data_IF_718419578821
#
_entry.id   IF_718419578821
#
_cell.length_a   1.000
_cell.length_b   1.000
_cell.length_c   1.000
_cell.angle_alpha   90.00
_cell.angle_beta   90.00
_cell.angle_gamma   90.00
#
_symmetry.space_group_name_H-M   'P 1'
#
loop_
_entity.id
_entity.type
_entity.pdbx_description
1 polymer ?
#
# COMPACT_ATOMS: atom_id res chain seq x y z
N UNK A 1 14.69 14.60 -8.20
CA UNK A 1 16.03 13.41 -8.17
C UNK A 1 15.74 13.25 -7.14
N UNK A 2 16.06 11.52 -6.79
CA UNK A 2 16.52 11.26 -5.65
C UNK A 2 18.14 12.00 -5.55
N UNK A 3 18.15 12.19 -4.09
CA UNK A 3 19.62 12.61 -4.08
C UNK A 3 20.48 11.17 -3.20
N UNK A 4 20.97 10.63 -3.18
CA UNK A 4 21.35 9.58 -2.12
C UNK A 4 22.66 11.06 -1.76
N UNK A 5 23.08 11.10 -0.39
CA UNK A 5 24.04 11.66 0.14
C UNK A 5 25.11 11.28 -0.80
N UNK A 6 26.11 11.79 -1.02
CA UNK A 6 27.34 11.54 -2.09
C UNK A 6 28.13 10.46 -0.98
N UNK A 7 28.01 10.38 0.67
CA UNK A 7 29.02 9.93 0.96
C UNK A 7 28.03 8.75 1.76
N UNK A 8 26.84 7.92 1.10
CA UNK A 8 26.26 6.73 1.83
C UNK A 8 25.08 6.69 0.83
N UNK A 9 24.38 4.94 0.79
CA UNK A 9 23.46 4.66 -0.51
C UNK A 9 23.94 4.39 -1.97
N UNK A 10 25.25 4.92 -2.15
CA UNK A 10 25.75 4.24 -3.30
C UNK A 10 26.30 3.01 -3.84
N UNK A 11 25.98 1.73 -3.18
CA UNK A 11 26.01 0.89 -3.64
C UNK A 11 24.79 -0.11 -4.18
N UNK A 12 25.23 -0.72 -5.49
CA UNK A 12 23.65 -1.37 -5.86
C UNK A 12 23.91 -3.03 -6.04
N UNK A 13 23.21 -3.44 -6.21
CA UNK A 13 23.27 -4.78 -6.77
C UNK A 13 22.05 -5.40 -7.39
N UNK A 14 22.46 -5.63 -8.60
CA UNK A 14 21.02 -5.63 -9.59
C UNK A 14 21.25 -7.23 -8.88
N UNK A 15 19.70 -7.90 -9.46
CA UNK A 15 19.28 -9.10 -8.98
C UNK A 15 20.27 -10.01 -7.89
N UNK A 16 20.50 -9.15 -6.89
CA UNK A 16 20.65 -10.22 -5.61
C UNK A 16 20.37 -11.19 -5.40
N UNK A 17 19.31 -11.50 -5.11
CA UNK A 17 18.92 -12.74 -5.05
C UNK A 17 16.79 -12.89 -6.12
N UNK A 18 16.40 -13.93 -6.12
CA UNK A 18 15.00 -13.55 -6.90
C UNK A 18 13.64 -13.82 -5.65
N UNK A 19 13.40 -12.13 -5.80
CA UNK A 19 12.20 -12.12 -4.29
C UNK A 19 10.89 -13.44 -5.07
N UNK A 20 10.36 -13.69 -4.13
CA UNK A 20 9.53 -14.59 -4.23
C UNK A 20 8.17 -14.33 -4.87
N UNK A 21 7.62 -15.26 -6.16
CA UNK A 21 6.73 -14.78 -6.56
C UNK A 21 5.87 -14.31 -6.09
N UNK A 22 4.95 -15.86 -5.63
CA UNK A 22 4.03 -15.22 -4.19
C UNK A 22 4.01 -13.98 -3.62
N UNK A 23 5.07 -13.48 -3.22
CA UNK A 23 4.92 -12.24 -1.85
C UNK A 23 5.15 -11.46 -2.69
N UNK A 24 5.48 -11.06 -4.09
CA UNK A 24 5.30 -10.12 -4.81
C UNK A 24 4.01 -9.79 -5.51
N UNK A 25 3.37 -10.89 -5.56
CA UNK A 25 1.84 -10.69 -5.68
C UNK A 25 0.97 -10.48 -4.71
N UNK A 26 1.32 -10.77 -3.59
CA UNK A 26 0.50 -10.31 -2.38
C UNK A 26 1.27 -9.06 -2.34
N UNK A 27 2.57 -8.46 -2.18
CA UNK A 27 3.00 -6.59 -2.36
C UNK A 27 2.22 -6.42 -3.37
N UNK A 28 1.28 -6.53 -4.49
CA UNK A 28 0.46 -6.10 -5.26
C UNK A 28 0.97 -5.72 -6.87
N UNK A 29 2.05 -6.43 -6.77
CA UNK A 29 3.04 -6.16 -8.36
C UNK A 29 2.96 -7.77 -9.07
N UNK A 30 2.92 -7.24 -10.17
CA UNK A 30 2.79 -8.81 -11.45
C UNK A 30 4.47 -9.15 -11.09
N UNK A 31 4.45 -10.46 -10.51
CA UNK A 31 5.49 -11.06 -10.24
C UNK A 31 6.61 -11.31 -11.58
N UNK A 32 5.70 -11.21 -13.46
CA UNK A 32 6.60 -10.94 -14.08
C UNK A 32 6.78 -9.57 -14.78
N UNK A 33 6.31 -8.41 -14.10
CA UNK A 33 6.35 -7.18 -14.33
C UNK A 33 8.00 -6.08 -14.39
N UNK A 34 7.61 -5.29 -14.87
CA UNK A 34 8.96 -4.27 -14.71
C UNK A 34 9.53 -4.15 -13.03
N UNK A 35 8.42 -4.12 -12.35
CA UNK A 35 8.94 -4.06 -10.78
C UNK A 35 9.57 -5.39 -9.96
N UNK A 36 9.64 -6.82 -10.85
CA UNK A 36 10.13 -7.63 -10.23
C UNK A 36 11.39 -7.68 -10.09
N UNK A 37 12.28 -6.92 -11.29
CA UNK A 37 13.69 -6.57 -11.03
C UNK A 37 14.11 -5.96 -10.16
N UNK A 38 13.42 -4.74 -9.72
CA UNK A 38 13.56 -3.83 -8.89
C UNK A 38 13.59 -4.31 -7.26
N UNK A 39 12.36 -5.01 -7.48
CA UNK A 39 11.90 -5.96 -5.60
C UNK A 39 13.44 -6.93 -5.90
N UNK A 40 13.93 -7.56 -6.66
CA UNK A 40 14.58 -8.53 -6.87
C UNK A 40 16.41 -8.08 -6.49
N UNK A 41 16.79 -6.81 -6.76
CA UNK A 41 17.52 -6.03 -6.50
C UNK A 41 17.74 -5.33 -5.27
N UNK A 42 18.85 -4.58 -4.65
CA UNK A 42 19.22 -3.90 -3.34
C UNK A 42 19.98 -2.62 -3.88
N UNK A 43 19.36 -1.71 -3.28
CA UNK A 43 20.47 -0.39 -2.55
C UNK A 43 20.77 -0.76 -1.09
N UNK A 44 22.11 -0.42 -0.97
CA UNK A 44 23.22 -0.84 0.36
C UNK A 44 24.14 -0.27 0.81
N UNK A 45 24.49 -0.23 1.82
CA UNK A 45 25.59 0.57 2.60
C UNK A 45 26.39 -0.16 3.42
N UNK A 46 27.97 0.35 3.45
CA UNK A 46 28.87 -0.44 4.23
C UNK A 46 28.61 0.72 5.91
N UNK A 47 28.53 -0.67 6.84
CA UNK A 47 28.39 0.21 8.30
C UNK A 47 27.36 1.08 8.66
N UNK A 48 26.49 1.06 8.08
CA UNK A 48 25.24 1.80 8.38
C UNK A 48 24.95 2.29 9.79
N UNK A 49 25.63 1.27 10.88
CA UNK A 49 25.78 1.87 12.14
C UNK A 49 26.54 3.09 12.56
N UNK A 50 28.00 3.62 11.70
CA UNK A 50 28.67 4.69 12.12
C UNK A 50 28.24 5.79 11.17
N UNK A 51 27.91 4.94 10.11
CA UNK A 51 27.01 6.24 8.81
C UNK A 51 25.58 5.79 8.65
N UNK A 52 24.84 6.37 9.20
CA UNK A 52 23.58 5.77 8.64
C UNK A 52 23.34 5.83 6.70
N UNK A 53 21.97 5.06 6.33
CA UNK A 53 21.76 5.25 4.99
C UNK A 53 20.80 5.76 4.76
N UNK A 54 21.05 7.16 4.59
CA UNK A 54 20.25 8.05 4.57
C UNK A 54 19.57 8.31 3.35
N UNK A 55 18.49 8.61 2.96
CA UNK A 55 17.48 9.01 1.71
C UNK A 55 16.97 10.16 1.36
N UNK A 56 17.25 11.50 0.21
CA UNK A 56 16.29 12.26 0.30
C UNK A 56 15.95 12.77 -0.71
N UNK A 57 14.29 12.92 -0.78
CA UNK A 57 13.60 12.84 -1.52
C UNK A 57 12.84 14.59 -1.68
N UNK A 58 13.29 15.30 -3.07
CA UNK A 58 12.53 16.49 -2.93
C UNK A 58 10.99 16.15 -3.01
N UNK A 59 10.13 16.70 -2.75
CA UNK A 59 8.79 16.68 -2.51
C UNK A 59 8.11 17.59 -1.96
N UNK A 60 7.16 18.12 -2.49
CA UNK A 60 6.08 19.15 -2.10
C UNK A 60 5.78 19.14 -0.45
N UNK A 61 5.93 20.20 0.24
CA UNK A 61 5.26 20.10 1.44
C UNK A 61 3.84 19.23 1.06
N UNK A 62 3.38 18.45 2.28
CA UNK A 62 2.55 17.91 2.06
C UNK A 62 2.35 16.96 3.18
N UNK A 63 1.26 16.08 2.70
CA UNK A 63 0.94 14.60 3.71
C UNK A 63 1.41 13.71 2.28
N UNK A 64 2.06 12.26 3.12
CA UNK A 64 2.34 11.30 2.04
C UNK A 64 2.28 9.73 2.24
N UNK A 65 2.24 9.03 1.94
CA UNK A 65 1.99 7.59 2.20
C UNK A 65 3.15 6.84 1.63
N UNK A 66 4.09 6.52 2.72
CA UNK A 66 5.34 5.84 2.24
C UNK A 66 5.41 4.50 2.32
N UNK A 67 5.41 3.83 1.74
CA UNK A 67 5.75 2.43 1.52
C UNK A 67 7.40 1.89 1.15
N UNK A 68 8.41 1.24 2.19
CA UNK A 68 9.73 0.47 2.12
C UNK A 68 9.77 -0.41 1.72
N UNK A 69 10.29 -1.00 0.50
CA UNK A 69 10.66 -2.26 0.27
C UNK A 69 11.96 -3.17 0.56
N UNK A 70 12.08 -4.57 1.23
CA UNK A 70 13.57 -5.16 1.44
C UNK A 70 13.03 -6.30 1.37
N UNK A 71 14.23 -6.54 0.28
CA UNK A 71 14.90 -7.91 -0.14
C UNK A 71 15.99 -8.47 1.15
N UNK A 72 15.55 -9.49 1.91
CA UNK A 72 17.06 -10.16 2.74
C UNK A 72 17.10 -11.82 1.90
N UNK A 73 18.51 -12.21 1.60
CA UNK A 73 18.93 -13.31 0.98
C UNK A 73 19.97 -13.51 1.41
N UNK A 74 20.88 -12.92 1.98
CA UNK A 74 22.32 -13.15 2.74
C UNK A 74 22.06 -13.96 3.84
N UNK A 75 21.17 -13.70 5.24
CA UNK A 75 21.50 -14.09 6.39
C UNK A 75 20.35 -13.58 7.06
N UNK A 76 19.65 -14.29 8.30
CA UNK A 76 19.08 -13.73 9.43
C UNK A 76 19.70 -12.96 10.41
N UNK A 77 20.44 -12.14 10.35
CA UNK A 77 21.51 -11.37 11.14
C UNK A 77 21.59 -10.20 10.96
N UNK A 78 20.80 -9.37 9.71
CA UNK A 78 20.80 -8.12 9.30
C UNK A 78 19.26 -7.59 9.97
N UNK A 79 19.57 -6.30 10.89
CA UNK A 79 18.83 -5.89 11.85
C UNK A 79 19.44 -4.03 11.70
N UNK A 80 18.26 -3.17 11.42
CA UNK A 80 18.29 -1.54 11.24
C UNK A 80 17.18 -1.15 11.96
N UNK A 81 17.40 0.00 12.16
CA UNK A 81 15.79 0.86 12.34
C UNK A 81 15.85 1.52 11.35
N UNK A 82 14.34 2.06 11.31
CA UNK A 82 14.31 3.33 10.41
C UNK A 82 13.42 4.89 10.77
N UNK A 83 14.27 5.54 10.57
CA UNK A 83 13.38 6.91 10.87
C UNK A 83 12.86 7.54 9.74
N UNK A 84 12.25 8.59 9.91
CA UNK A 84 11.30 9.32 8.70
C UNK A 84 11.09 10.55 9.23
N UNK A 85 11.00 11.51 8.46
CA UNK A 85 11.02 12.99 8.99
C UNK A 85 11.90 13.07 10.83
N UNK A 86 13.20 12.34 10.40
CA UNK A 86 14.10 12.26 11.51
C UNK A 86 12.99 12.10 13.20
N UNK A 87 12.13 11.30 12.73
CA UNK A 87 11.25 9.92 14.10
C UNK A 87 11.80 8.63 13.67
N UNK A 88 12.22 8.24 14.93
CA UNK A 88 11.92 6.82 14.98
C UNK A 88 11.16 5.95 14.60
N UNK A 89 10.51 5.49 13.43
CA UNK A 89 9.27 4.87 13.15
C UNK A 89 9.20 3.07 13.15
N UNK A 90 10.50 2.64 13.07
CA UNK A 90 10.46 1.04 13.44
C UNK A 90 11.87 0.93 13.91
N UNK A 91 11.82 0.28 14.81
CA UNK A 91 13.25 0.11 15.92
C UNK A 91 14.11 -0.98 15.30
N UNK A 92 13.63 -2.22 14.71
CA UNK A 92 14.48 -3.71 14.02
C UNK A 92 13.83 -4.27 12.54
N UNK A 93 14.52 -3.51 11.74
CA UNK A 93 13.62 -4.30 10.65
C UNK A 93 14.36 -5.73 10.32
N UNK A 94 13.97 -6.64 10.41
CA UNK A 94 14.57 -8.11 10.22
C UNK A 94 13.55 -8.91 9.18
N UNK A 95 14.48 -9.88 8.53
CA UNK A 95 14.04 -10.59 7.42
C UNK A 95 12.59 -11.45 7.82
N UNK A 96 12.55 -12.08 9.16
CA UNK A 96 11.25 -12.57 9.74
C UNK A 96 10.37 -12.15 9.93
N UNK A 97 10.43 -10.76 10.50
CA UNK A 97 9.11 -9.89 10.22
C UNK A 97 8.43 -8.95 8.81
N UNK A 98 9.16 -9.69 7.51
CA UNK A 98 8.93 -9.28 6.60
C UNK A 98 7.27 -9.76 6.54
N UNK A 99 6.57 -8.91 5.99
CA UNK A 99 5.04 -9.01 5.88
C UNK A 99 5.16 -8.89 4.11
N UNK A 100 4.52 -9.70 2.69
CA UNK A 100 4.39 -11.46 3.05
C UNK A 100 5.32 -12.21 3.49
N UNK A 101 6.66 -11.99 3.39
CA UNK A 101 7.96 -12.52 4.03
C UNK A 101 8.24 -14.07 3.68
N UNK A 102 9.24 -14.77 4.32
CA UNK A 102 10.37 -13.72 4.57
C UNK A 102 11.53 -13.70 3.82
N UNK A 103 10.94 -13.47 2.37
CA UNK A 103 12.57 -13.58 1.59
C UNK A 103 11.87 -11.94 1.07
N UNK A 104 11.07 -11.43 0.91
CA UNK A 104 10.95 -9.95 0.33
C UNK A 104 9.21 -9.52 1.12
N UNK A 105 9.36 -8.21 2.05
CA UNK A 105 8.40 -7.97 2.64
C UNK A 105 8.26 -5.95 2.59
N UNK A 106 7.34 -5.46 3.15
CA UNK A 106 7.12 -4.14 3.27
C UNK A 106 6.35 -3.22 4.56
N UNK A 107 7.50 -2.83 4.79
CA UNK A 107 7.02 -0.94 5.80
C UNK A 107 6.23 -0.41 5.43
N UNK A 108 4.93 0.16 6.18
CA UNK A 108 3.97 0.99 5.24
C UNK A 108 3.99 2.41 6.35
N UNK A 109 3.99 3.53 6.03
CA UNK A 109 3.27 4.26 6.74
C UNK A 109 3.25 5.45 6.34
N UNK A 110 1.39 4.97 6.64
CA UNK A 110 0.11 6.23 5.96
C UNK A 110 0.26 7.75 6.31
N UNK A 111 0.93 8.37 7.23
CA UNK A 111 1.09 9.69 7.37
C UNK A 111 1.91 10.35 7.76
N UNK A 112 2.76 10.23 6.78
CA UNK A 112 3.97 10.68 6.45
C UNK A 112 3.83 12.84 6.33
N UNK A 113 4.35 13.68 7.01
CA UNK A 113 4.39 14.77 6.80
C UNK A 113 5.23 15.40 6.29
N UNK A 114 5.64 16.31 5.21
CA UNK A 114 6.96 16.86 4.82
C UNK A 114 6.45 18.47 4.91
N UNK A 115 7.90 19.30 5.53
CA UNK A 115 7.18 20.78 5.59
C UNK A 115 8.48 21.79 5.30
N UNK A 116 9.57 21.00 4.65
CA UNK A 116 10.86 21.50 4.55
C UNK A 116 10.67 21.56 3.05
N UNK A 117 9.78 21.16 1.87
CA UNK A 117 10.36 20.54 0.22
C UNK A 117 11.07 19.14 0.07
N UNK A 118 11.06 18.61 1.33
CA UNK A 118 12.45 17.41 1.93
C UNK A 118 12.02 16.08 2.28
N UNK A 119 11.46 15.34 1.44
CA UNK A 119 11.31 13.67 2.28
C UNK A 119 12.26 13.10 2.86
N UNK A 120 12.99 12.89 4.00
CA UNK A 120 13.93 12.58 5.26
C UNK A 120 13.52 11.34 5.52
N UNK A 121 14.56 9.82 4.99
CA UNK A 121 14.34 8.50 5.61
C UNK A 121 15.90 8.21 5.79
N UNK A 122 15.98 7.47 7.14
CA UNK A 122 17.49 7.18 7.66
C UNK A 122 17.44 6.04 7.92
N UNK A 123 18.48 4.94 7.56
CA UNK A 123 18.63 3.56 7.70
C UNK A 123 19.67 3.63 8.72
N UNK A 124 19.25 3.08 9.94
CA UNK A 124 20.34 2.97 11.11
C UNK A 124 21.07 1.18 11.34
N UNK A 125 22.60 0.73 11.29
CA UNK A 125 22.38 -0.16 11.49
C UNK A 125 22.16 -0.72 12.91
N UNK A 126 22.00 -1.68 13.55
CA UNK A 126 21.93 -2.03 14.78
C UNK A 126 23.04 -3.17 14.95
N UNK A 127 23.66 -2.72 16.27
CA UNK A 127 24.87 -3.65 16.40
C UNK A 127 24.42 -5.15 16.73
N UNK A 128 25.10 -6.36 17.02
CA UNK A 128 25.12 -7.48 16.80
C UNK A 128 25.07 -8.71 16.07
N UNK A 129 25.02 -7.92 14.55
CA UNK A 129 25.12 -8.84 13.60
C UNK A 129 25.53 -8.00 11.87
N UNK A 130 24.97 -7.72 11.14
CA UNK A 130 25.03 -6.80 10.13
C UNK A 130 24.62 -6.10 10.10
N UNK A 131 24.75 -4.96 10.10
CA UNK A 131 24.99 -3.57 10.59
C UNK A 131 24.79 -2.90 9.16
N UNK A 132 25.05 -3.59 7.66
CA UNK A 132 24.62 -3.13 6.31
C UNK A 132 23.32 -2.85 6.61
N UNK A 133 22.40 -1.26 6.19
CA UNK A 133 21.91 -1.35 6.10
C UNK A 133 20.81 -1.98 4.11
N UNK A 134 19.62 -2.30 3.76
CA UNK A 134 19.66 -2.51 2.62
C UNK A 134 18.47 -1.83 2.17
N UNK A 135 17.68 -1.70 0.80
CA UNK A 135 16.44 -1.32 0.89
C UNK A 135 16.34 -2.15 -1.27
N UNK A 136 14.97 -2.39 -1.29
CA UNK A 136 15.08 -2.84 -2.46
C UNK A 136 14.19 -1.81 -3.69
N UNK A 137 13.40 -1.35 -2.46
CA UNK A 137 12.67 -0.28 -3.61
C UNK A 137 11.96 0.89 -2.79
N UNK A 138 11.09 2.02 -2.72
CA UNK A 138 9.82 2.48 -1.97
C UNK A 138 9.50 3.08 -3.36
N UNK A 139 8.29 3.43 -2.49
CA UNK A 139 6.96 3.84 -2.79
C UNK A 139 6.69 5.18 -2.04
N UNK A 140 6.35 6.57 -2.71
CA UNK A 140 5.47 7.35 -2.07
C UNK A 140 4.56 8.17 -2.95
N UNK A 141 3.77 8.37 -2.60
CA UNK A 141 2.19 8.27 -3.02
C UNK A 141 1.69 9.61 -1.71
N UNK A 142 0.83 10.42 -2.74
CA UNK A 142 0.06 11.32 -1.89
C UNK A 142 -0.97 11.09 -1.10
N UNK A 143 -1.10 11.71 0.17
CA UNK A 143 -1.64 11.49 1.03
C UNK A 143 -3.70 11.40 0.66
N UNK A 144 -4.25 10.72 0.78
CA UNK A 144 -5.52 10.12 0.19
C UNK A 144 -5.45 9.81 -1.46
N UNK A 145 -4.52 9.66 -1.92
CA UNK A 145 -4.33 8.85 -2.91
C UNK A 145 -4.67 7.01 -3.00
N UNK A 146 -5.78 6.54 -3.22
CA UNK A 146 -6.16 5.33 -3.39
C UNK A 146 -5.29 4.83 -4.25
N UNK A 147 -4.53 4.10 -4.26
CA UNK A 147 -3.71 3.42 -5.24
C UNK A 147 -4.43 2.31 -6.50
N UNK A 148 -5.73 1.95 -5.45
CA UNK A 148 -7.38 1.05 -6.51
C UNK A 148 -7.71 1.98 -7.26
N UNK A 149 -7.78 3.36 -7.20
CA UNK A 149 -8.74 4.30 -8.34
C UNK A 149 -8.08 4.23 -10.00
N UNK A 150 -6.81 3.77 -9.90
CA UNK A 150 -5.94 4.47 -11.99
C UNK A 150 -6.14 2.76 -12.16
N UNK A 151 -7.37 3.05 -13.15
CA UNK A 151 -7.26 1.81 -14.09
C UNK A 151 -6.69 1.85 -15.23
N UNK A 152 -5.58 2.64 -15.15
CA UNK A 152 -4.33 3.31 -16.16
C UNK A 152 -3.16 3.04 -16.25
N UNK A 153 -2.78 2.07 -14.96
CA UNK A 153 -1.56 1.73 -14.58
C UNK A 153 -1.34 0.46 -13.89
N UNK A 154 -1.29 -0.30 -14.61
CA UNK A 154 -1.27 -1.80 -14.18
C UNK A 154 -0.23 -2.29 -12.84
N UNK A 155 0.77 -1.20 -13.14
CA UNK A 155 2.05 -1.88 -12.00
C UNK A 155 1.89 -1.18 -11.00
N UNK A 156 0.72 -0.71 -10.86
CA UNK A 156 0.33 0.53 -9.65
C UNK A 156 -0.44 0.20 -8.77
N UNK A 157 -0.36 -0.83 -7.47
CA UNK A 157 -1.55 -1.00 -7.08
C UNK A 157 -2.77 -2.02 -7.82
N UNK A 158 -2.10 -3.15 -7.55
CA UNK A 158 -2.85 -3.95 -7.76
C UNK A 158 -2.82 -4.65 -6.24
N UNK A 159 -4.13 -3.86 -5.54
CA UNK A 159 -4.65 -4.24 -4.46
C UNK A 159 -3.96 -5.98 -3.71
N UNK A 160 -3.07 -5.41 -2.58
CA UNK A 160 -2.23 -6.85 -2.31
C UNK A 160 -3.64 -7.71 -2.25
N UNK A 161 -3.24 -9.19 -2.49
CA UNK A 161 -4.40 -10.29 -2.36
C UNK A 161 -5.20 -10.37 -1.49
N UNK A 162 -4.41 -9.86 -0.13
CA UNK A 162 -5.08 -9.54 0.99
C UNK A 162 -5.70 -8.29 1.58
N UNK A 163 -4.87 -6.98 0.46
CA UNK A 163 -5.84 -6.09 1.43
C UNK A 163 -7.41 -5.91 -0.18
N UNK A 164 -8.02 -6.51 0.83
CA UNK A 164 -9.84 -6.42 0.40
C UNK A 164 -9.76 -4.50 0.38
N UNK A 165 -10.01 -3.76 -0.71
CA UNK A 165 -10.65 -2.03 -0.38
C UNK A 165 -11.67 -2.57 0.96
N UNK A 166 -11.17 -2.61 1.90
CA UNK A 166 -12.34 -2.57 3.20
C UNK A 166 -12.56 -0.48 3.19
N UNK A 167 -13.98 -0.11 2.76
CA UNK A 167 -14.77 0.60 2.55
C UNK A 167 -14.49 0.58 4.17
N UNK A 168 -14.28 2.00 4.77
CA UNK A 168 -13.74 2.08 6.27
C UNK A 168 -14.86 1.31 7.26
N UNK A 169 -15.17 0.49 7.51
CA UNK A 169 -16.40 0.02 8.58
C UNK A 169 -17.51 -0.58 7.78
N UNK A 170 -18.58 -1.55 8.35
CA UNK A 170 -19.58 -2.09 7.82
C UNK A 170 -20.46 -1.27 6.79
N UNK A 171 -21.05 -2.00 5.87
CA UNK A 171 -21.86 -1.40 4.95
C UNK A 171 -23.06 -0.80 5.79
N UNK A 172 -23.23 0.26 5.87
CA UNK A 172 -24.15 1.05 6.93
C UNK A 172 -25.60 0.97 6.59
N UNK A 173 -25.67 0.80 4.65
CA UNK A 173 -27.15 0.35 4.09
C UNK A 173 -27.41 -1.07 4.42
N UNK A 174 -26.79 -2.23 4.21
CA UNK A 174 -26.86 -3.27 4.53
C UNK A 174 -28.19 -3.67 5.03
N UNK A 175 -29.08 -4.37 4.52
CA UNK A 175 -30.78 -4.47 5.17
C UNK A 175 -31.54 -3.41 5.56
N UNK A 176 -31.10 -2.13 5.34
CA UNK A 176 -31.86 -0.89 5.88
C UNK A 176 -33.14 -0.79 5.03
N UNK A 177 -34.10 -0.25 4.90
CA UNK A 177 -35.05 0.12 4.45
C UNK A 177 -34.59 1.22 2.61
N UNK A 178 -34.87 0.59 1.83
CA UNK A 178 -34.78 1.20 0.34
C UNK A 178 -36.44 1.25 0.23
N UNK A 179 -36.30 2.55 -1.04
CA UNK A 179 -37.05 3.02 -1.76
C UNK A 179 -36.79 3.28 -3.58
N UNK A 180 -37.52 3.54 -4.30
CA UNK A 180 -37.26 3.82 -5.30
C UNK A 180 -38.76 4.38 -6.19
N UNK A 181 -37.94 5.10 -7.32
CA UNK A 181 -39.00 6.07 -8.19
C UNK A 181 -40.08 5.29 -8.65
N UNK A 182 -40.17 3.74 -9.29
CA UNK A 182 -40.91 2.27 -9.63
C UNK A 182 -40.16 1.62 -9.61
N UNK A 183 -40.87 0.59 -9.47
CA UNK A 183 -40.56 -0.86 -9.53
C UNK A 183 -40.77 -1.19 -10.75
N UNK A 184 -39.85 -1.70 -11.76
CA UNK A 184 -39.85 -2.78 -13.38
C UNK A 184 -39.38 -4.32 -13.04
N UNK A 185 -40.37 -4.87 -13.48
CA UNK A 185 -39.63 -6.59 -13.61
C UNK A 185 -39.21 -6.70 -12.41
N UNK A 186 -40.11 -6.40 -11.14
CA UNK A 186 -40.29 -7.23 -10.01
C UNK A 186 -38.69 -6.80 -9.21
N UNK A 187 -37.85 -5.54 -9.99
CA UNK A 187 -36.85 -5.40 -9.26
C UNK A 187 -36.87 -4.61 -8.10
N UNK A 188 -37.60 -5.20 -6.81
CA UNK A 188 -37.26 -4.34 -5.39
C UNK A 188 -36.18 -3.59 -5.06
N UNK A 189 -36.44 -2.64 -4.77
CA UNK A 189 -35.47 -1.66 -3.97
C UNK A 189 -34.32 -2.12 -3.37
N UNK A 190 -34.79 -3.27 -2.37
CA UNK A 190 -34.20 -3.69 -1.44
C UNK A 190 -32.89 -4.77 -1.61
N UNK A 191 -32.94 -4.97 -3.08
CA UNK A 191 -32.18 -6.01 -3.62
C UNK A 191 -30.79 -5.24 -3.51
N UNK A 192 -31.00 -4.21 -3.87
CA UNK A 192 -29.34 -3.25 -3.49
C UNK A 192 -28.42 -3.34 -2.16
N UNK A 193 -29.33 -3.69 -1.22
CA UNK A 193 -29.08 -3.65 0.15
C UNK A 193 -29.10 -4.94 0.89
N UNK A 194 -29.35 -6.22 -0.07
CA UNK A 194 -29.52 -7.67 0.57
C UNK A 194 -28.34 -8.26 0.79
N UNK A 195 -26.64 -7.67 0.30
CA UNK A 195 -25.63 -7.80 0.62
C UNK A 195 -25.83 -8.81 -0.28
N UNK A 196 -25.94 -9.26 -1.22
CA UNK A 196 -25.05 -10.11 -2.43
C UNK A 196 -25.00 -9.02 -3.66
N UNK A 197 -23.98 -9.05 -3.98
CA UNK A 197 -23.06 -8.26 -5.21
C UNK A 197 -22.86 -8.84 -6.62
N UNK A 198 -24.17 -9.75 -6.85
CA UNK A 198 -24.52 -10.04 -8.37
C UNK A 198 -25.47 -9.18 -8.86
N UNK A 199 -24.50 -8.71 -9.81
CA UNK A 199 -24.91 -7.98 -11.03
C UNK A 199 -25.75 -8.17 -11.96
N UNK A 200 -25.82 -9.87 -12.14
CA UNK A 200 -26.46 -10.50 -13.01
C UNK A 200 -27.94 -10.26 -12.55
N UNK A 201 -28.72 -9.80 -13.52
CA UNK A 201 -30.32 -9.46 -13.25
C UNK A 201 -31.37 -11.30 -13.03
N UNK A 202 -30.46 -12.52 -13.25
CA UNK A 202 -30.87 -13.79 -13.19
C UNK A 202 -30.34 -14.27 -11.61
N UNK A 203 -29.53 -13.65 -10.90
CA UNK A 203 -28.99 -13.69 -9.84
C UNK A 203 -30.21 -12.74 -8.52
N UNK A 204 -31.21 -12.04 -9.18
CA UNK A 204 -32.17 -11.66 -8.31
C UNK A 204 -31.72 -10.62 -7.37
N UNK A 205 -30.39 -10.11 -7.42
CA UNK A 205 -29.76 -9.13 -6.88
C UNK A 205 -29.70 -7.77 -7.20
N UNK A 206 -30.17 -7.64 -8.15
CA UNK A 206 -30.61 -6.60 -8.76
C UNK A 206 -31.94 -5.59 -9.00
N UNK A 207 -31.80 -3.95 -8.76
CA UNK A 207 -33.48 -3.20 -8.58
C UNK A 207 -33.04 -2.98 -9.84
N UNK A 208 -34.60 -2.77 -10.32
CA UNK A 208 -34.53 -1.34 -11.44
C UNK A 208 -35.70 -1.13 -11.49
N UNK A 209 -35.55 0.42 -12.03
CA UNK A 209 -37.12 1.11 -12.32
C UNK A 209 -37.57 1.02 -14.32
N UNK A 210 -38.65 1.61 -14.16
CA UNK A 210 -39.68 1.72 -15.25
C UNK A 210 -39.14 2.92 -15.92
N UNK A 211 -38.08 3.85 -16.30
CA UNK A 211 -38.34 4.98 -16.85
C UNK A 211 -37.40 6.17 -16.47
N UNK A 212 -37.18 7.05 -17.15
CA UNK A 212 -36.44 8.47 -17.16
C UNK A 212 -37.26 9.21 -16.26
N UNK A 213 -35.80 9.73 -14.98
CA UNK A 213 -35.49 10.59 -13.80
C UNK A 213 -36.19 9.54 -12.82
N UNK A 214 -35.47 8.17 -13.07
CA UNK A 214 -35.22 7.03 -12.01
C UNK A 214 -34.41 7.51 -10.96
N UNK A 215 -34.48 7.24 -9.62
CA UNK A 215 -34.07 7.49 -8.14
C UNK A 215 -34.35 6.44 -7.47
N UNK A 216 -33.00 5.88 -6.61
CA UNK A 216 -33.15 4.70 -5.57
C UNK A 216 -32.29 5.58 -3.95
N UNK A 217 -33.04 5.69 -3.15
CA UNK A 217 -32.81 6.12 -1.76
C UNK A 217 -32.82 4.95 -0.86
N UNK A 218 -32.11 5.13 0.23
CA UNK A 218 -31.81 4.20 1.34
C UNK A 218 -32.13 4.89 2.40
N UNK A 219 -32.74 4.91 3.87
CA UNK A 219 -33.23 5.54 5.07
C UNK A 219 -32.28 4.28 5.85
N UNK A 220 -30.95 5.27 5.69
CA UNK A 220 -29.69 4.75 6.75
C UNK A 220 -29.92 4.43 8.50
N UNK A 221 -31.17 4.74 8.53
CA UNK A 221 -31.96 4.87 9.86
C UNK A 221 -31.20 5.85 11.24
N UNK A 222 -29.98 5.94 10.93
CA UNK A 222 -28.91 6.58 11.76
C UNK A 222 -27.93 7.81 10.98
N UNK A 223 -27.72 8.82 11.65
CA UNK A 223 -26.78 9.88 11.26
C UNK A 223 -25.02 9.37 11.30
N UNK A 224 -24.45 9.92 10.36
CA UNK A 224 -22.77 9.40 10.12
C UNK A 224 -22.36 10.65 9.82
N UNK A 225 -21.44 10.80 10.46
CA UNK A 225 -20.35 12.09 9.84
C UNK A 225 -19.70 10.83 8.84
N UNK A 226 -19.57 12.42 7.69
CA UNK A 226 -18.90 11.95 6.37
C UNK A 226 -17.42 12.15 6.18
N UNK A 227 -16.88 12.79 7.04
CA UNK A 227 -15.30 13.21 7.03
C UNK A 227 -15.28 14.79 6.47
#
# INVERSE_FOLDING_TARGET
>A
SIRPNDANGANFIPNWCAADSGAVAALGFDPNGPMASALSSIRWDSDSFASPFDIELAVPDGDYYLNLFFLECCCDNRHYSISVEGELVYDDVHRLDFDPGPNIGRYSFPDVSVTDGSLSISLVGIPGGDVNAVISALELLPGGFDPCDDPANPDFGQCASNVQCAIDGPNKALGKPATQSSEGWGGAPGRAVDGNTNGQWAGASVTHTNGENAWWEVDLLDTYDIG
#
